data_IF_929191695043
#
_entry.id   IF_929191695043
#
_cell.length_a   1.000
_cell.length_b   1.000
_cell.length_c   1.000
_cell.angle_alpha   90.00
_cell.angle_beta   90.00
_cell.angle_gamma   90.00
#
_symmetry.space_group_name_H-M   'P 1'
#
loop_
_entity.id
_entity.type
_entity.pdbx_description
1 polymer ?
#
# COMPACT_ATOMS: atom_id res chain seq x y z
N UNK A 1 16.50 11.44 14.85
CA UNK A 1 16.52 12.60 14.31
C UNK A 1 15.69 13.51 13.61
N UNK A 2 15.53 14.53 13.42
CA UNK A 2 13.98 15.52 13.50
C UNK A 2 14.01 14.93 11.63
N UNK A 3 12.90 14.75 11.36
CA UNK A 3 12.64 14.13 9.82
C UNK A 3 12.45 15.32 9.30
N UNK A 4 13.15 16.20 8.38
CA UNK A 4 13.19 17.47 7.65
C UNK A 4 12.22 16.54 6.75
N UNK A 5 11.06 17.38 6.44
CA UNK A 5 10.00 17.13 5.10
C UNK A 5 10.78 16.58 4.08
N UNK A 6 10.43 15.07 3.71
CA UNK A 6 10.54 14.55 2.34
C UNK A 6 9.91 15.46 1.39
N UNK A 7 10.29 15.68 0.46
CA UNK A 7 10.09 17.14 -0.40
C UNK A 7 9.16 16.34 -1.47
N UNK A 8 9.29 14.95 -1.65
CA UNK A 8 8.66 13.85 -2.26
C UNK A 8 7.12 13.69 -2.00
N UNK A 9 7.29 13.47 -0.62
CA UNK A 9 6.03 13.01 0.04
C UNK A 9 4.67 13.63 0.85
N UNK A 10 3.97 14.07 -0.61
CA UNK A 10 3.13 15.03 -0.78
C UNK A 10 1.63 14.47 -0.87
N UNK A 11 0.85 15.50 -0.31
CA UNK A 11 -0.83 14.67 -0.49
C UNK A 11 -0.85 12.92 0.26
N UNK A 12 -1.43 12.94 1.19
CA UNK A 12 -1.29 11.57 1.86
C UNK A 12 -2.65 11.40 1.83
N UNK A 13 -3.56 11.71 1.26
CA UNK A 13 -4.70 11.51 1.12
C UNK A 13 -4.97 11.35 -0.12
N UNK A 14 -4.38 10.83 -1.44
CA UNK A 14 -4.28 10.39 -2.32
C UNK A 14 -3.00 9.26 -2.76
N UNK A 15 -2.79 8.37 -1.66
CA UNK A 15 -1.58 7.78 -1.50
C UNK A 15 -1.32 6.84 -2.87
N UNK A 16 -2.43 5.83 -3.33
CA UNK A 16 -2.46 4.86 -4.45
C UNK A 16 -2.21 6.06 -5.64
N UNK A 17 -2.85 6.89 -5.57
CA UNK A 17 -1.95 7.74 -6.88
C UNK A 17 -0.77 8.66 -6.87
N UNK A 18 -0.31 8.95 -5.16
CA UNK A 18 0.74 9.59 -5.88
C UNK A 18 2.27 8.18 -5.34
N UNK A 19 1.97 7.04 -5.30
CA UNK A 19 2.51 6.23 -5.24
C UNK A 19 2.63 5.44 -6.55
N UNK A 20 2.11 5.54 -7.78
CA UNK A 20 2.56 5.15 -9.00
C UNK A 20 2.95 6.59 -9.82
N UNK A 21 2.53 7.32 -9.04
CA UNK A 21 3.59 8.74 -9.63
C UNK A 21 4.96 8.58 -9.91
N UNK A 22 5.36 8.27 -8.05
CA UNK A 22 6.70 8.31 -7.59
C UNK A 22 7.57 6.76 -8.52
N UNK A 23 6.64 5.50 -8.52
CA UNK A 23 7.31 4.71 -9.36
C UNK A 23 7.74 4.75 -10.71
N UNK A 24 6.75 5.55 -11.55
CA UNK A 24 7.59 5.90 -12.83
C UNK A 24 9.07 6.79 -12.44
N UNK A 25 9.03 7.46 -11.22
CA UNK A 25 10.39 8.42 -11.44
C UNK A 25 11.57 7.48 -11.14
N UNK A 26 11.32 6.28 -10.44
CA UNK A 26 12.59 5.36 -9.96
C UNK A 26 13.26 4.53 -11.46
N UNK A 27 14.70 4.23 -11.49
CA UNK A 27 14.88 3.56 -11.91
C UNK A 27 14.36 2.71 -12.49
N UNK A 28 14.24 1.82 -13.19
CA UNK A 28 13.64 0.29 -13.79
C UNK A 28 14.65 -0.85 -13.10
N UNK A 29 15.79 -0.60 -12.90
CA UNK A 29 17.09 -1.38 -12.11
C UNK A 29 16.65 -1.25 -10.56
N UNK A 30 16.01 -0.35 -9.96
CA UNK A 30 16.00 0.00 -8.71
C UNK A 30 16.36 -1.01 -7.61
N UNK A 31 15.59 -2.56 -7.87
CA UNK A 31 16.36 -3.91 -7.36
C UNK A 31 17.88 -4.03 -7.24
N UNK A 32 18.37 -3.70 -8.27
CA UNK A 32 19.74 -4.55 -8.74
C UNK A 32 20.79 -3.16 -8.56
N UNK A 33 20.38 -2.32 -7.85
CA UNK A 33 21.32 -0.75 -7.78
C UNK A 33 21.96 -0.94 -6.40
N UNK A 34 23.48 -1.41 -7.09
CA UNK A 34 23.99 -1.63 -5.24
C UNK A 34 24.39 -0.25 -4.55
N UNK A 35 24.12 1.25 -4.75
CA UNK A 35 24.13 2.49 -4.22
C UNK A 35 22.73 3.08 -5.41
N UNK A 36 21.96 3.70 -4.68
CA UNK A 36 21.28 4.85 -4.67
C UNK A 36 21.64 6.21 -4.57
N UNK A 37 21.19 6.68 -5.20
CA UNK A 37 21.60 8.04 -4.52
C UNK A 37 20.60 9.18 -3.94
N UNK A 38 21.18 10.00 -2.82
CA UNK A 38 20.23 10.75 -1.81
C UNK A 38 18.80 11.20 -2.15
N UNK A 39 18.61 11.20 -3.53
CA UNK A 39 17.43 11.84 -3.54
C UNK A 39 16.57 10.48 -4.42
N UNK A 40 17.04 9.86 -5.00
CA UNK A 40 16.27 8.41 -5.10
C UNK A 40 16.32 7.72 -3.86
N UNK A 41 16.89 7.89 -2.71
CA UNK A 41 16.58 7.03 -1.56
C UNK A 41 15.31 7.55 -1.09
N UNK A 42 15.36 9.24 -1.08
CA UNK A 42 13.96 10.04 -1.04
C UNK A 42 12.71 9.73 -1.45
N UNK A 43 12.90 9.32 -2.82
CA UNK A 43 11.34 9.17 -3.98
C UNK A 43 11.34 7.63 -3.00
N UNK A 44 12.09 6.73 -2.55
CA UNK A 44 11.68 5.20 -2.67
C UNK A 44 10.81 5.31 -1.00
N UNK A 45 11.71 6.18 -0.15
CA UNK A 45 11.42 6.60 0.98
C UNK A 45 9.25 7.04 1.13
N UNK A 46 9.39 8.43 0.38
CA UNK A 46 7.86 8.65 -0.06
C UNK A 46 7.02 7.65 -0.69
N UNK A 47 7.68 6.58 -1.85
CA UNK A 47 7.05 5.26 -2.45
C UNK A 47 6.30 4.37 -1.29
N UNK A 48 7.30 4.55 -0.30
CA UNK A 48 6.71 3.08 0.31
C UNK A 48 5.90 3.86 1.46
N UNK A 49 6.04 5.27 2.03
CA UNK A 49 4.65 5.44 3.00
C UNK A 49 3.83 5.77 2.45
N UNK A 50 3.42 6.05 0.67
CA UNK A 50 2.12 5.87 0.17
C UNK A 50 1.89 4.68 0.26
N UNK A 51 2.98 3.48 -0.52
CA UNK A 51 2.06 2.26 -0.37
C UNK A 51 1.83 1.84 1.33
N UNK A 52 1.94 1.84 2.33
CA UNK A 52 1.78 1.87 3.76
C UNK A 52 0.43 2.74 3.90
N UNK A 53 0.47 3.68 3.71
CA UNK A 53 -0.78 4.33 3.78
C UNK A 53 -2.07 3.97 2.76
N UNK A 54 -1.67 3.86 1.22
CA UNK A 54 -2.34 3.13 0.56
C UNK A 54 -3.15 1.58 1.16
N UNK A 55 -2.11 0.35 1.38
CA UNK A 55 -2.28 -0.74 2.08
C UNK A 55 -3.37 -0.85 3.18
N UNK A 56 -2.84 0.34 4.22
CA UNK A 56 -3.57 0.83 5.75
C UNK A 56 -5.46 0.91 5.00
N UNK A 57 -5.05 1.82 4.10
CA UNK A 57 -6.55 2.42 3.48
C UNK A 57 -7.80 1.79 3.07
N UNK A 58 -6.93 0.48 2.54
CA UNK A 58 -7.93 -0.65 1.56
C UNK A 58 -7.80 -1.51 2.43
N UNK A 59 -7.15 -1.99 3.82
CA UNK A 59 -7.63 -2.85 4.61
C UNK A 59 -9.23 -3.02 5.39
N UNK A 60 -8.34 -0.87 5.81
CA UNK A 60 -10.10 -0.42 6.81
C UNK A 60 -11.15 -0.44 6.03
N UNK A 61 -10.74 -0.04 4.65
CA UNK A 61 -12.34 -0.03 3.69
C UNK A 61 -12.73 -1.70 3.92
N UNK A 62 -11.82 -2.57 3.53
CA UNK A 62 -12.49 -4.05 3.45
C UNK A 62 -13.21 -4.15 4.92
N UNK A 63 -12.77 -4.04 6.23
CA UNK A 63 -12.92 -4.11 7.41
C UNK A 63 -14.44 -3.61 7.53
N UNK A 64 -14.70 -2.27 7.28
CA UNK A 64 -15.69 -1.71 7.03
C UNK A 64 -16.81 -2.51 6.08
N UNK A 65 -16.64 -2.45 5.14
CA UNK A 65 -17.40 -3.65 4.31
C UNK A 65 -17.84 -4.65 4.50
N UNK A 66 -16.74 -5.38 5.50
CA UNK A 66 -17.40 -6.73 6.23
C UNK A 66 -18.24 -6.34 7.24
N UNK A 67 -18.42 -4.87 7.95
CA UNK A 67 -18.75 -4.67 8.84
C UNK A 67 -20.48 -4.60 8.73
N UNK A 68 -20.61 -4.09 6.89
CA UNK A 68 -22.08 -3.57 6.81
C UNK A 68 -22.52 -4.97 5.94
N UNK A 69 -21.91 -5.88 5.23
CA UNK A 69 -22.08 -7.06 5.34
C UNK A 69 -22.73 -7.92 6.24
N UNK A 70 -22.00 -8.12 7.30
CA UNK A 70 -22.62 -8.40 8.83
C UNK A 70 -23.63 -7.68 9.11
N UNK A 71 -24.11 -6.56 9.00
CA UNK A 71 -25.38 -5.48 9.47
C UNK A 71 -26.54 -5.94 8.52
N UNK A 72 -25.98 -6.22 7.13
CA UNK A 72 -27.16 -6.46 6.14
C UNK A 72 -27.49 -8.15 6.36
N UNK A 73 -26.78 -8.36 6.71
CA UNK A 73 -26.80 -10.43 6.53
C UNK A 73 -27.99 -10.16 7.89
N UNK A 74 -27.79 -9.62 8.78
CA UNK A 74 -28.81 -9.81 9.84
C UNK A 74 -29.89 -9.13 10.38
N UNK A 75 -30.04 -8.67 9.26
CA UNK A 75 -31.72 -7.76 8.75
C UNK A 75 -32.36 -8.56 8.28
N UNK A 76 -33.38 -9.58 8.69
CA UNK A 76 -34.62 -10.31 8.03
C UNK A 76 -35.00 -9.57 6.49
N UNK A 77 -35.06 -8.63 6.69
CA UNK A 77 -35.76 -7.84 5.55
C UNK A 77 -34.98 -6.80 4.81
N UNK A 78 -33.91 -7.47 4.75
CA UNK A 78 -32.59 -6.73 3.87
C UNK A 78 -33.14 -6.97 2.11
N UNK A 79 -33.57 -8.00 1.59
CA UNK A 79 -33.77 -8.82 0.63
C UNK A 79 -32.77 -8.52 -0.36
N UNK A 80 -31.79 -8.24 0.14
CA UNK A 80 -30.24 -7.97 -0.90
C UNK A 80 -30.53 -9.59 -2.12
N UNK A 81 -30.71 -8.79 -3.13
CA UNK A 81 -30.50 -9.99 -4.52
C UNK A 81 -29.10 -10.81 -4.31
N UNK A 82 -29.14 -11.66 -4.49
CA UNK A 82 -27.78 -13.06 -4.45
C UNK A 82 -26.39 -12.33 -5.32
N UNK A 83 -27.00 -12.06 -6.40
CA UNK A 83 -26.26 -11.02 -7.37
C UNK A 83 -25.36 -9.87 -6.63
N UNK A 84 -25.68 -9.27 -6.18
CA UNK A 84 -25.48 -7.82 -5.24
C UNK A 84 -24.32 -8.48 -4.33
N UNK A 85 -24.83 -9.18 -3.43
CA UNK A 85 -23.48 -10.39 -2.50
C UNK A 85 -22.64 -10.56 -3.12
N UNK A 86 -23.02 -11.53 -4.67
CA UNK A 86 -21.97 -12.10 -5.03
C UNK A 86 -20.71 -10.67 -5.66
N UNK A 87 -21.65 -9.57 -6.26
CA UNK A 87 -20.24 -8.41 -6.98
C UNK A 87 -19.45 -8.07 -5.60
N UNK A 88 -20.06 -7.47 -4.52
CA UNK A 88 -19.82 -7.40 -3.19
C UNK A 88 -18.54 -8.31 -2.99
N UNK A 89 -18.73 -9.70 -2.81
CA UNK A 89 -17.81 -10.42 -2.76
C UNK A 89 -16.53 -10.89 -3.33
N UNK A 90 -17.00 -10.36 -4.76
CA UNK A 90 -16.22 -10.49 -5.71
C UNK A 90 -14.87 -9.06 -5.49
N UNK A 91 -15.55 -7.88 -5.51
CA UNK A 91 -14.92 -6.81 -5.14
C UNK A 91 -13.81 -6.64 -3.77
N UNK A 92 -14.45 -7.17 -3.12
CA UNK A 92 -13.97 -7.55 -1.59
C UNK A 92 -12.12 -8.39 -1.95
N UNK A 93 -12.84 -9.64 -2.31
CA UNK A 93 -11.30 -10.55 -3.23
C UNK A 93 -10.42 -9.52 -3.61
N UNK A 94 -10.86 -8.62 -4.69
CA UNK A 94 -10.55 -7.85 -5.59
C UNK A 94 -9.38 -7.05 -4.56
N UNK A 95 -10.06 -6.08 -3.75
CA UNK A 95 -9.18 -4.90 -2.69
C UNK A 95 -8.34 -6.04 -1.94
N UNK A 96 -8.69 -7.04 -1.64
CA UNK A 96 -7.87 -7.92 -0.91
C UNK A 96 -6.47 -8.13 -1.44
N UNK A 97 -6.62 -8.47 -2.77
CA UNK A 97 -5.34 -9.14 -3.58
C UNK A 97 -4.65 -7.47 -3.88
N UNK A 98 -5.06 -6.46 -4.20
CA UNK A 98 -4.50 -5.24 -4.33
C UNK A 98 -3.69 -4.72 -2.65
N UNK A 99 -4.27 -4.86 -1.41
CA UNK A 99 -3.58 -4.56 -0.40
C UNK A 99 -2.66 -5.18 0.02
N UNK A 100 -2.68 -6.92 -0.57
CA UNK A 100 -1.64 -7.64 -0.29
C UNK A 100 -0.24 -7.42 -0.87
N UNK A 101 -0.59 -6.86 -2.71
CA UNK A 101 0.17 -6.53 -3.48
C UNK A 101 0.99 -5.10 -2.92
N UNK A 102 0.56 -4.30 -2.35
CA UNK A 102 0.64 -2.85 -2.01
C UNK A 102 1.38 -2.91 -1.05
N UNK A 103 1.15 -3.74 -0.10
CA UNK A 103 2.03 -4.20 1.16
C UNK A 103 3.68 -4.52 0.93
N UNK A 104 3.38 -5.70 0.26
CA UNK A 104 4.67 -6.66 -0.69
C UNK A 104 5.52 -5.82 -1.35
N UNK A 105 4.86 -4.41 -2.19
CA UNK A 105 5.69 -3.52 -2.88
C UNK A 105 6.12 -2.36 -1.81
N UNK A 106 5.46 -2.45 -0.79
CA UNK A 106 6.14 -1.56 0.62
C UNK A 106 7.14 -2.33 1.50
N UNK A 107 7.64 -3.19 1.36
CA UNK A 107 8.05 -4.12 1.90
C UNK A 107 9.46 -4.39 1.14
N UNK A 108 9.11 -4.56 0.17
CA UNK A 108 10.37 -4.28 -1.08
C UNK A 108 11.03 -2.93 -1.19
N UNK A 109 10.47 -2.30 -1.40
CA UNK A 109 10.95 -0.53 -1.80
C UNK A 109 11.53 -0.30 0.12
N UNK A 110 10.84 -0.42 1.12
CA UNK A 110 11.87 -0.46 2.28
C UNK A 110 13.28 -1.61 2.21
N UNK A 111 13.42 -2.66 1.61
CA UNK A 111 14.30 -3.50 1.57
C UNK A 111 15.46 -2.81 1.00
N UNK A 112 15.03 -1.99 -0.10
CA UNK A 112 15.92 -1.58 -1.15
C UNK A 112 16.68 -0.40 -0.55
N UNK A 113 16.64 0.22 0.45
CA UNK A 113 16.82 1.60 1.29
C UNK A 113 17.49 1.17 2.47
N UNK A 114 17.07 0.11 3.19
CA UNK A 114 17.79 -0.11 4.24
C UNK A 114 18.20 -1.77 4.31
N UNK A 115 20.24 -1.96 4.48
CA UNK A 115 19.97 -2.83 3.97
C UNK A 115 19.48 -4.39 5.19
N UNK A 116 19.65 -5.69 4.45
CA UNK A 116 18.84 -6.23 5.36
C UNK A 116 20.38 -6.15 6.98
N UNK A 117 19.97 -6.20 7.65
CA UNK A 117 20.19 -6.29 9.26
C UNK A 117 20.87 -7.64 9.28
N UNK A 118 21.81 -8.08 8.78
CA UNK A 118 22.58 -9.39 8.94
C UNK A 118 24.06 -8.95 9.61
N UNK A 119 24.55 -9.36 10.66
CA UNK A 119 25.57 -8.60 11.41
C UNK A 119 26.86 -8.92 11.11
N UNK A 120 27.83 -7.90 10.90
CA UNK A 120 28.90 -8.00 11.31
C UNK A 120 29.76 -8.83 11.12
N UNK A 121 30.93 -8.25 10.67
CA UNK A 121 32.22 -8.66 10.04
C UNK A 121 32.77 -9.04 11.52
N UNK A 122 34.34 -10.03 11.31
CA UNK A 122 35.60 -9.53 11.31
C UNK A 122 35.70 -10.13 10.22
#
# INVERSE_FOLDING_TARGET
MSSKHNPHFARADRAAYELGHLLRKLPENLLAAEHLALDQRLIVQAARNHADNASTTLLRGIEALGSVLLAAGTDAQSGIEPRILMGLGELIAHLAVEAQFVRELSENLGNAIEPPEFGGTP
#
